data_IF_948089918238
#
_entry.id   IF_948089918238
#
_cell.length_a   1.000
_cell.length_b   1.000
_cell.length_c   1.000
_cell.angle_alpha   90.00
_cell.angle_beta   90.00
_cell.angle_gamma   90.00
#
_symmetry.space_group_name_H-M   'P 1'
#
loop_
_entity.id
_entity.type
_entity.pdbx_description
1 polymer ?
#
# COMPACT_ATOMS: atom_id res chain seq x y z
N UNK A 1 -13.62 0.87 16.23
CA UNK A 1 -13.72 1.02 14.97
C UNK A 1 -11.87 0.59 15.01
N UNK A 2 -11.41 -0.28 13.60
CA UNK A 2 -10.14 -0.61 13.36
C UNK A 2 -9.79 0.31 11.82
N UNK A 3 -8.55 0.41 12.03
CA UNK A 3 -8.07 0.88 11.23
C UNK A 3 -7.07 -0.06 10.34
N UNK A 4 -7.01 -0.51 8.76
CA UNK A 4 -6.35 -1.59 8.21
C UNK A 4 -5.51 -1.19 7.15
N UNK A 5 -4.47 -0.97 6.54
CA UNK A 5 -3.43 -0.69 5.75
C UNK A 5 -3.10 -1.89 4.95
N UNK A 6 -1.73 -1.61 4.25
CA UNK A 6 -0.65 -2.72 3.34
C UNK A 6 0.19 -2.01 3.60
N UNK A 7 1.44 -2.76 3.19
CA UNK A 7 2.86 -2.55 3.50
C UNK A 7 3.34 -1.06 2.68
N UNK A 8 2.45 -0.82 1.47
CA UNK A 8 2.93 0.04 0.43
C UNK A 8 2.40 1.37 1.38
N UNK A 9 2.13 1.27 2.25
CA UNK A 9 2.45 2.72 3.39
C UNK A 9 3.84 2.97 3.57
N UNK A 10 5.13 2.23 3.55
CA UNK A 10 6.31 1.91 3.67
C UNK A 10 6.41 1.67 5.76
N UNK A 11 5.23 1.77 6.79
CA UNK A 11 5.50 1.74 7.63
C UNK A 11 5.69 0.72 8.31
N UNK A 12 6.44 0.40 9.20
CA UNK A 12 7.12 -0.80 9.98
C UNK A 12 5.75 -1.59 10.59
N UNK A 13 5.80 -2.94 10.59
CA UNK A 13 4.76 -3.37 12.18
C UNK A 13 5.00 -3.01 13.14
N UNK A 14 5.68 -2.65 13.60
CA UNK A 14 6.11 -1.86 15.02
C UNK A 14 5.16 -0.80 14.69
N UNK A 15 5.48 -0.05 13.83
CA UNK A 15 5.21 1.51 13.90
C UNK A 15 3.83 1.58 13.77
N UNK A 16 2.87 0.57 12.69
CA UNK A 16 1.47 0.36 12.81
C UNK A 16 0.83 -0.18 13.81
N UNK A 17 1.85 -0.85 14.84
CA UNK A 17 1.29 -1.70 16.53
C UNK A 17 0.86 -0.41 17.76
N UNK A 18 2.26 0.44 17.30
CA UNK A 18 2.45 1.35 18.41
C UNK A 18 1.08 2.53 18.02
N UNK A 19 0.19 3.15 16.83
CA UNK A 19 -0.57 3.59 16.64
C UNK A 19 -1.89 2.79 16.23
N UNK A 20 -2.06 1.41 16.45
CA UNK A 20 -3.07 0.46 16.93
C UNK A 20 -3.58 0.44 15.13
N UNK A 21 -2.50 0.11 14.22
CA UNK A 21 -3.31 0.02 12.82
C UNK A 21 -3.03 -1.85 12.49
N UNK A 22 -3.80 -2.49 11.71
CA UNK A 22 -2.95 -3.95 11.52
C UNK A 22 -2.91 -3.26 10.00
N UNK A 23 -1.72 -4.12 9.65
CA UNK A 23 -1.07 -4.16 8.29
C UNK A 23 -1.70 -5.67 7.51
N UNK A 24 -2.04 -5.28 6.39
CA UNK A 24 -1.43 -6.61 5.42
C UNK A 24 -1.05 -6.58 4.32
N UNK A 25 0.45 -7.45 4.43
CA UNK A 25 1.26 -7.21 3.73
C UNK A 25 1.13 -7.65 2.39
N UNK A 26 2.35 -6.51 1.51
CA UNK A 26 2.22 -7.41 0.29
C UNK A 26 3.52 -8.28 0.23
N UNK A 27 3.25 -9.05 -1.07
CA UNK A 27 4.28 -9.98 -1.52
C UNK A 27 5.55 -9.73 -2.21
N UNK A 28 6.63 -10.48 -1.89
CA UNK A 28 7.57 -10.09 -2.91
C UNK A 28 7.94 -11.17 -3.40
N UNK A 29 8.24 -11.86 -4.54
CA UNK A 29 8.59 -12.92 -4.94
C UNK A 29 10.51 -13.07 -5.37
N UNK A 30 11.42 -14.15 -4.92
CA UNK A 30 12.71 -13.68 -5.17
C UNK A 30 13.17 -15.20 -5.68
N UNK A 31 13.71 -15.52 -6.83
CA UNK A 31 13.89 -16.97 -7.28
C UNK A 31 13.10 -17.92 -6.87
N UNK A 32 11.67 -17.79 -7.36
CA UNK A 32 10.54 -18.66 -7.03
C UNK A 32 10.09 -18.73 -5.27
N UNK A 33 10.78 -17.82 -4.71
CA UNK A 33 10.38 -18.13 -2.99
C UNK A 33 9.66 -16.67 -2.99
N UNK A 34 8.05 -16.95 -2.17
CA UNK A 34 7.40 -15.59 -1.92
C UNK A 34 7.10 -15.32 -0.68
N UNK A 35 7.70 -14.11 -0.24
CA UNK A 35 8.09 -13.58 1.08
C UNK A 35 6.76 -12.26 1.19
N UNK A 36 6.58 -12.46 2.22
CA UNK A 36 5.30 -11.18 3.20
C UNK A 36 6.39 -10.11 3.18
N UNK A 37 6.43 -8.99 2.72
CA UNK A 37 7.14 -7.84 3.04
C UNK A 37 6.65 -7.12 4.19
N UNK A 38 8.23 -7.16 4.88
CA UNK A 38 8.33 -6.47 6.53
C UNK A 38 8.11 -8.00 7.21
N UNK A 39 7.20 -9.26 6.66
CA UNK A 39 7.54 -10.29 8.14
C UNK A 39 8.20 -11.27 7.92
N UNK A 40 8.26 -12.04 6.60
CA UNK A 40 9.08 -13.12 6.31
C UNK A 40 10.30 -12.47 6.02
N UNK A 41 10.29 -11.39 5.35
CA UNK A 41 11.86 -10.77 4.97
C UNK A 41 12.09 -8.81 5.29
N UNK A 42 13.03 -8.60 5.80
CA UNK A 42 13.24 -7.49 6.09
C UNK A 42 13.85 -7.05 4.43
N UNK A 43 13.96 -5.53 4.89
CA UNK A 43 14.88 -4.63 3.50
C UNK A 43 15.93 -4.60 3.50
N UNK A 44 16.85 -5.27 4.39
CA UNK A 44 17.89 -5.68 4.08
C UNK A 44 17.90 -7.09 3.54
N UNK A 45 17.61 -8.21 4.01
CA UNK A 45 17.85 -9.13 3.49
C UNK A 45 17.18 -9.31 2.02
N UNK A 46 16.18 -8.25 1.67
CA UNK A 46 15.74 -8.04 0.42
C UNK A 46 16.72 -7.80 -1.02
N UNK A 47 17.71 -6.74 -0.60
CA UNK A 47 18.31 -6.09 -0.83
C UNK A 47 19.81 -7.30 -1.18
N UNK A 48 19.86 -8.05 -0.60
CA UNK A 48 20.95 -8.68 -0.61
C UNK A 48 20.59 -10.18 -1.67
N UNK A 49 19.10 -10.62 -1.65
CA UNK A 49 18.56 -11.64 -2.52
C UNK A 49 18.50 -10.77 -3.47
N UNK A 50 17.85 -9.68 -3.75
CA UNK A 50 18.11 -9.21 -5.13
C UNK A 50 19.09 -9.04 -5.51
N UNK A 51 20.66 -8.73 -5.14
CA UNK A 51 21.41 -8.28 -5.44
C UNK A 51 22.18 -10.12 -6.30
N UNK A 52 21.76 -10.55 -5.53
CA UNK A 52 22.38 -12.27 -5.76
C UNK A 52 21.63 -12.72 -6.80
N UNK A 53 20.74 -12.16 -7.16
CA UNK A 53 19.67 -13.55 -8.00
C UNK A 53 20.03 -12.54 -9.63
N UNK A 54 20.24 -13.51 -10.37
CA UNK A 54 20.25 -13.22 -11.71
C UNK A 54 18.44 -12.62 -12.39
N UNK A 55 17.62 -12.78 -12.05
CA UNK A 55 16.10 -12.41 -11.64
C UNK A 55 15.74 -11.41 -10.98
N UNK A 56 14.74 -10.36 -11.71
CA UNK A 56 14.26 -9.85 -11.03
C UNK A 56 13.20 -9.63 -10.40
N UNK A 57 13.11 -9.43 -8.94
CA UNK A 57 11.93 -9.37 -8.09
C UNK A 57 10.47 -9.29 -8.41
N UNK A 58 9.48 -9.98 -8.37
CA UNK A 58 8.34 -9.65 -8.91
C UNK A 58 7.29 -9.54 -7.54
N UNK A 59 6.94 -8.07 -7.75
CA UNK A 59 5.48 -8.09 -6.38
C UNK A 59 4.80 -8.61 -6.68
N UNK A 60 3.56 -8.63 -5.90
CA UNK A 60 2.26 -9.21 -5.93
C UNK A 60 1.49 -9.02 -4.86
N UNK A 61 -0.09 -8.68 -5.04
CA UNK A 61 -1.22 -8.37 -4.08
C UNK A 61 -1.31 -9.12 -3.07
N UNK A 62 -1.72 -9.16 -1.87
CA UNK A 62 -2.60 -10.22 -0.96
C UNK A 62 -3.67 -10.66 -1.79
N UNK A 63 -3.65 -11.52 -1.18
CA UNK A 63 -5.11 -13.03 -1.59
C UNK A 63 -5.90 -11.85 -1.12
N UNK A 64 -7.33 -12.19 -1.64
CA UNK A 64 -8.13 -11.79 -0.76
C UNK A 64 -8.53 -13.04 0.67
N UNK A 65 -8.02 -13.81 0.63
CA UNK A 65 -8.37 -14.65 1.78
C UNK A 65 -7.26 -13.71 2.82
N UNK A 66 -5.97 -13.41 2.96
CA UNK A 66 -5.62 -12.77 3.21
C UNK A 66 -6.32 -11.23 4.44
N UNK A 67 -7.15 -10.41 2.97
CA UNK A 67 -8.08 -9.23 3.62
C UNK A 67 -9.17 -9.83 4.09
N UNK A 68 -9.91 -11.19 4.00
CA UNK A 68 -11.27 -11.16 3.61
C UNK A 68 -10.88 -12.19 6.07
N UNK A 69 -9.89 -12.78 6.40
CA UNK A 69 -9.61 -12.96 7.40
C UNK A 69 -9.36 -11.75 8.23
N UNK A 70 -8.26 -11.37 8.01
CA UNK A 70 -8.99 -9.75 8.92
C UNK A 70 -9.84 -9.07 9.02
N UNK A 71 -10.61 -8.82 7.88
CA UNK A 71 -11.90 -8.40 8.14
C UNK A 71 -12.94 -8.91 9.00
N UNK A 72 -12.94 -10.36 8.68
CA UNK A 72 -13.98 -11.50 9.37
C UNK A 72 -13.58 -11.11 10.79
N UNK A 73 -12.52 -11.59 11.37
CA UNK A 73 -11.64 -10.93 12.59
C UNK A 73 -12.64 -10.01 13.35
N UNK A 74 -12.68 -8.73 12.69
CA UNK A 74 -13.32 -7.13 13.02
C UNK A 74 -14.31 -7.23 12.88
N UNK A 75 -14.60 -7.72 12.09
CA UNK A 75 -16.47 -8.07 12.01
C UNK A 75 -17.48 -8.82 12.72
N UNK A 76 -16.32 -9.64 13.21
CA UNK A 76 -17.27 -10.64 14.63
C UNK A 76 -16.68 -10.17 15.90
N UNK A 77 -15.79 -9.10 16.10
CA UNK A 77 -15.98 -8.16 17.24
C UNK A 77 -16.45 -6.66 17.07
N UNK A 78 -17.48 -7.15 16.35
CA UNK A 78 -18.42 -5.89 15.96
C UNK A 78 -18.12 -4.60 15.87
N UNK A 79 -16.68 -4.71 15.14
CA UNK A 79 -15.69 -3.46 14.96
C UNK A 79 -16.66 -2.65 13.86
N UNK A 80 -16.34 -1.07 13.37
CA UNK A 80 -16.52 -1.06 12.11
C UNK A 80 -14.86 -0.44 11.77
N UNK A 81 -14.74 -0.99 10.61
CA UNK A 81 -13.31 -0.98 9.61
C UNK A 81 -13.06 0.69 8.62
N UNK A 82 -11.95 1.00 8.37
CA UNK A 82 -11.55 2.19 7.86
C UNK A 82 -10.21 1.40 7.14
N UNK A 83 -10.18 0.61 6.31
CA UNK A 83 -9.07 0.26 5.08
C UNK A 83 -8.73 0.89 3.97
N UNK A 84 -7.60 1.57 4.69
CA UNK A 84 -6.77 2.60 3.88
C UNK A 84 -5.78 2.04 2.93
N UNK A 85 -5.65 1.90 1.54
CA UNK A 85 -4.69 1.29 0.60
C UNK A 85 -3.72 2.31 -0.53
N UNK A 86 -2.93 1.28 -0.85
CA UNK A 86 -1.89 1.76 -2.25
C UNK A 86 -2.62 2.19 -3.49
N UNK A 87 -2.86 3.11 -4.11
CA UNK A 87 -3.09 3.41 -5.27
C UNK A 87 -3.65 2.30 -5.82
N UNK A 88 -4.85 2.40 -6.51
CA UNK A 88 -5.77 1.41 -7.69
C UNK A 88 -4.81 2.03 -8.93
N UNK A 89 -4.11 2.75 -9.18
CA UNK A 89 -3.31 2.92 -9.92
C UNK A 89 -2.13 2.47 -10.49
N UNK A 90 -1.72 2.10 -8.74
CA UNK A 90 -0.07 1.45 -9.13
C UNK A 90 0.05 -0.16 -8.42
N UNK A 91 -1.10 -0.49 -7.76
CA UNK A 91 -1.48 -2.03 -7.50
C UNK A 91 -2.79 -2.38 -7.79
N UNK A 92 -2.93 -3.60 -7.82
CA UNK A 92 -4.17 -3.99 -7.58
C UNK A 92 -4.97 -4.47 -5.92
N UNK A 93 -3.87 -4.26 -5.14
CA UNK A 93 -4.41 -4.06 -3.63
C UNK A 93 -5.46 -3.97 -2.88
N UNK A 94 -5.72 -2.17 -3.43
CA UNK A 94 -7.28 -2.12 -3.14
C UNK A 94 -8.43 -2.43 -4.06
N UNK A 95 -8.58 -3.05 -4.43
CA UNK A 95 -9.36 -4.11 -5.76
C UNK A 95 -9.61 -5.25 -5.03
N UNK A 96 -8.59 -5.80 -4.73
CA UNK A 96 -8.52 -7.18 -3.83
C UNK A 96 -9.13 -7.09 -2.39
N UNK A 97 -8.32 -6.04 -1.92
CA UNK A 97 -9.39 -5.39 -0.19
C UNK A 97 -10.66 -5.33 -0.28
N UNK A 98 -11.23 -5.00 -1.73
CA UNK A 98 -12.37 -4.35 -2.26
C UNK A 98 -13.65 -5.37 -2.40
N UNK A 99 -12.91 -6.99 -3.17
CA UNK A 99 -13.30 -7.87 -3.12
C UNK A 99 -13.62 -8.57 -1.98
N UNK A 100 -12.74 -8.80 -1.23
CA UNK A 100 -12.67 -9.10 0.25
C UNK A 100 -13.67 -8.41 0.99
N UNK A 101 -14.01 -7.17 1.33
CA UNK A 101 -14.96 -6.82 1.86
C UNK A 101 -16.27 -6.65 1.88
N UNK A 102 -16.30 -7.38 0.06
CA UNK A 102 -17.94 -7.89 -0.22
C UNK A 102 -18.36 -9.42 0.24
N UNK A 103 -17.04 -10.12 -0.13
CA UNK A 103 -17.19 -11.44 1.27
C UNK A 103 -18.00 -11.85 2.18
N UNK A 104 -17.23 -10.47 2.77
CA UNK A 104 -17.94 -10.81 4.60
C UNK A 104 -19.05 -9.84 4.85
N UNK A 105 -19.47 -10.77 5.70
CA UNK A 105 -21.10 -10.50 5.89
C UNK A 105 -21.16 -10.06 6.93
N UNK A 106 -22.00 -8.88 7.52
CA UNK A 106 -22.58 -7.91 8.62
C UNK A 106 -21.34 -7.05 9.08
N UNK A 107 -20.22 -7.27 8.19
CA UNK A 107 -19.16 -6.26 8.26
C UNK A 107 -19.41 -4.46 7.78
N UNK A 108 -18.89 -3.59 8.41
CA UNK A 108 -19.11 -1.76 8.11
C UNK A 108 -17.69 -1.81 8.05
N UNK A 109 -17.06 -1.96 6.41
CA UNK A 109 -15.48 -1.27 5.83
C UNK A 109 -16.31 -0.51 4.88
N UNK A 110 -15.22 0.39 5.36
CA UNK A 110 -14.93 2.08 4.76
C UNK A 110 -13.73 1.77 3.85
N UNK A 111 -13.54 1.69 2.91
CA UNK A 111 -12.80 1.82 2.00
C UNK A 111 -11.76 2.50 1.49
N UNK A 112 -11.12 3.21 1.52
CA UNK A 112 -9.83 4.75 1.22
C UNK A 112 -8.74 4.05 -0.08
N UNK A 113 -8.78 4.24 -1.49
CA UNK A 113 -7.64 4.60 -2.39
C UNK A 113 -7.33 5.76 -1.96
N UNK A 114 -5.82 5.83 -1.44
CA UNK A 114 -4.92 6.42 -1.11
C UNK A 114 -5.03 7.62 -2.68
N UNK A 115 -4.52 6.86 -3.79
CA UNK A 115 -4.72 7.73 -5.15
C UNK A 115 -2.96 7.83 -4.68
N UNK A 116 -1.76 7.22 -3.82
CA UNK A 116 -0.68 7.38 -3.48
C UNK A 116 0.04 6.12 -3.26
N UNK A 117 1.23 6.07 -2.63
CA UNK A 117 1.82 4.89 -1.66
C UNK A 117 3.12 5.77 -0.73
N UNK A 118 3.28 5.20 -0.31
CA UNK A 118 4.70 5.14 0.94
C UNK A 118 4.62 6.14 1.49
N UNK A 119 5.61 7.28 1.78
CA UNK A 119 5.06 8.64 3.00
C UNK A 119 3.65 9.28 2.92
N UNK A 120 3.52 9.17 1.24
CA UNK A 120 1.65 10.12 1.03
C UNK A 120 0.81 8.84 1.51
N UNK A 121 0.89 8.05 1.45
CA UNK A 121 -0.30 6.53 2.13
C UNK A 121 0.35 6.69 3.56
N UNK A 122 1.03 6.55 4.60
CA UNK A 122 1.65 6.60 5.35
C UNK A 122 0.72 7.98 6.27
N UNK A 123 1.09 9.10 5.49
CA UNK A 123 -0.09 10.20 6.03
C UNK A 123 -0.90 10.29 6.51
N UNK A 124 -1.69 9.70 5.55
CA UNK A 124 -2.57 9.39 5.79
C UNK A 124 -3.39 8.15 6.71
N UNK A 125 -2.88 7.32 6.81
CA UNK A 125 -2.81 5.80 7.91
C UNK A 125 -2.23 6.87 9.43
N UNK A 126 -1.67 7.52 9.20
CA UNK A 126 -1.14 8.02 10.57
C UNK A 126 -2.22 9.11 11.18
N UNK A 127 -3.02 9.70 9.83
CA UNK A 127 -3.90 10.63 10.68
C UNK A 127 -5.02 10.44 10.61
N UNK A 128 -5.55 9.48 10.27
CA UNK A 128 -6.88 8.71 10.81
C UNK A 128 -6.59 7.68 12.03
N UNK A 129 -5.03 7.28 12.08
CA UNK A 129 -5.23 6.51 13.16
C UNK A 129 -5.23 7.65 14.79
N UNK A 130 -4.74 8.63 14.24
CA UNK A 130 -4.48 9.70 15.35
C UNK A 130 -5.62 10.72 15.91
N UNK A 131 -6.65 10.67 14.44
CA UNK A 131 -8.23 11.18 14.72
C UNK A 131 -9.00 10.08 15.38
N UNK A 132 -8.43 9.01 15.76
CA UNK A 132 -9.50 8.01 15.76
C UNK A 132 -9.09 8.00 17.33
N UNK A 133 -8.12 8.08 17.90
CA UNK A 133 -7.27 7.96 19.10
C UNK A 133 -8.15 9.89 20.13
N UNK A 134 -8.25 10.39 18.86
CA UNK A 134 -8.69 12.17 19.74
C UNK A 134 -10.15 11.72 19.76
N UNK A 135 -10.93 10.55 19.23
CA UNK A 135 -12.43 10.28 19.35
C UNK A 135 -13.33 11.09 18.54
N UNK A 136 -12.84 11.29 17.33
CA UNK A 136 -13.34 12.23 15.63
C UNK A 136 -14.23 10.91 15.25
N UNK A 137 -15.58 11.60 14.85
CA UNK A 137 -15.97 10.04 14.40
C UNK A 137 -15.47 9.84 12.78
N UNK A 138 -16.20 8.62 12.45
CA UNK A 138 -15.83 8.13 11.25
C UNK A 138 -15.69 9.16 9.48
N UNK A 139 -16.68 9.75 9.97
CA UNK A 139 -17.04 10.93 8.88
C UNK A 139 -15.92 11.89 8.86
N UNK A 140 -15.60 12.85 9.84
CA UNK A 140 -14.89 13.21 10.32
C UNK A 140 -13.29 13.15 9.75
N UNK A 141 -13.43 11.93 10.39
CA UNK A 141 -11.82 11.53 9.94
C UNK A 141 -11.84 11.10 7.65
N UNK A 142 -13.01 10.54 7.24
CA UNK A 142 -12.79 10.51 6.00
C UNK A 142 -12.45 11.69 5.35
N UNK A 143 -13.64 12.96 5.66
CA UNK A 143 -13.26 13.84 5.37
C UNK A 143 -12.09 14.52 5.46
N UNK A 144 -11.28 14.44 6.25
CA UNK A 144 -10.13 14.97 6.67
C UNK A 144 -9.07 14.14 5.85
N UNK A 145 -9.27 12.78 5.24
CA UNK A 145 -8.26 11.93 4.30
C UNK A 145 -8.18 12.72 3.22
N UNK A 146 -9.61 12.95 2.22
CA UNK A 146 -9.81 13.84 1.42
C UNK A 146 -9.53 15.13 1.34
N UNK A 147 -9.00 15.82 2.15
CA UNK A 147 -7.87 16.59 2.34
C UNK A 147 -6.82 16.99 2.34
N UNK A 148 -6.43 15.58 3.19
CA UNK A 148 -4.75 14.92 2.66
C UNK A 148 -4.49 14.67 1.47
N UNK A 149 -5.55 14.16 0.67
CA UNK A 149 -5.69 13.23 -0.71
C UNK A 149 -5.02 14.28 -1.71
N UNK A 150 -6.14 15.50 -1.29
CA UNK A 150 -6.20 16.73 -2.61
C UNK A 150 -4.47 16.99 -2.08
N UNK A 151 -4.12 17.75 -0.92
CA UNK A 151 -3.37 18.10 -0.87
C UNK A 151 -1.36 17.77 -1.22
N UNK A 152 -1.62 16.33 -0.97
CA UNK A 152 -0.73 15.31 -1.30
C UNK A 152 -0.25 15.47 -2.56
N UNK A 153 1.18 15.36 -2.97
CA UNK A 153 1.99 15.19 -4.31
C UNK A 153 3.03 14.39 -3.82
N UNK A 154 3.00 13.27 -4.36
CA UNK A 154 4.20 12.17 -4.34
C UNK A 154 5.01 12.04 -5.12
N UNK A 155 6.37 12.42 -5.45
CA UNK A 155 7.51 12.50 -6.14
C UNK A 155 8.95 11.69 -5.68
N UNK A 156 9.15 11.00 -6.89
CA UNK A 156 10.09 10.04 -6.48
C UNK A 156 11.23 10.38 -7.70
N UNK A 157 12.45 9.95 -7.54
CA UNK A 157 13.09 9.87 -8.47
C UNK A 157 14.32 8.51 -8.30
N UNK A 158 14.99 7.52 -9.45
CA UNK A 158 15.52 6.61 -9.59
C UNK A 158 16.46 6.50 -10.14
N UNK A 159 17.77 6.06 -10.08
CA UNK A 159 18.74 6.01 -10.24
C UNK A 159 18.85 5.17 -11.92
N UNK A 160 18.56 4.27 -11.99
CA UNK A 160 17.74 3.44 -13.11
C UNK A 160 16.33 2.73 -13.10
N UNK A 161 15.92 3.19 -14.71
CA UNK A 161 14.15 2.75 -14.46
C UNK A 161 13.73 1.34 -14.93
N UNK A 162 14.92 0.14 -14.86
CA UNK A 162 14.89 -0.79 -15.30
C UNK A 162 14.06 -1.49 -14.30
N UNK A 163 13.54 -1.13 -12.91
CA UNK A 163 12.76 -2.00 -12.06
C UNK A 163 11.13 -1.66 -12.17
N UNK A 164 10.95 -0.52 -12.60
CA UNK A 164 9.69 0.38 -13.08
C UNK A 164 9.14 -0.07 -14.39
N UNK A 165 10.11 -0.46 -15.31
CA UNK A 165 10.02 -1.14 -17.15
C UNK A 165 9.29 -2.67 -16.71
N UNK A 166 10.30 -3.45 -16.07
CA UNK A 166 10.12 -5.10 -15.50
C UNK A 166 8.46 -5.08 -14.98
N UNK A 167 8.33 -3.99 -13.77
CA UNK A 167 7.24 -3.99 -13.03
C UNK A 167 6.29 -3.55 -13.52
N UNK A 168 6.14 -2.66 -15.20
CA UNK A 168 5.15 -2.22 -15.76
C UNK A 168 4.63 -1.41 -14.96
N UNK A 169 5.30 -0.32 -14.11
CA UNK A 169 4.09 0.91 -14.04
C UNK A 169 4.92 1.68 -14.35
N UNK A 170 5.65 1.23 -16.17
CA UNK A 170 6.03 2.75 -16.61
C UNK A 170 5.04 3.09 -17.49
N UNK A 171 3.56 2.81 -17.98
CA UNK A 171 2.62 2.93 -19.04
C UNK A 171 3.27 4.25 -19.89
N UNK A 172 2.87 5.03 -18.63
CA UNK A 172 2.23 6.38 -19.15
C UNK A 172 4.00 7.11 -19.81
N UNK A 173 5.43 6.30 -19.28
CA UNK A 173 6.54 7.25 -19.66
C UNK A 173 6.94 6.19 -20.99
N UNK A 174 6.31 5.02 -21.78
CA UNK A 174 7.02 4.34 -22.45
C UNK A 174 7.59 4.90 -24.09
N UNK A 175 6.71 6.27 -24.15
CA UNK A 175 7.03 6.82 -25.62
C UNK A 175 8.46 7.79 -25.34
N UNK A 176 8.61 8.17 -23.81
CA UNK A 176 10.07 9.25 -23.31
C UNK A 176 11.46 8.03 -23.15
N UNK A 177 11.38 6.75 -22.79
CA UNK A 177 12.17 5.91 -22.80
C UNK A 177 13.65 5.74 -23.42
N UNK A 178 13.29 6.08 -24.62
CA UNK A 178 14.11 6.03 -26.30
C UNK A 178 15.27 6.98 -25.81
N UNK A 179 14.40 8.44 -25.24
CA UNK A 179 15.07 9.41 -25.54
C UNK A 179 15.66 9.85 -23.75
N UNK A 180 15.43 8.77 -23.09
CA UNK A 180 15.82 9.12 -21.39
C UNK A 180 17.56 8.48 -20.80
N UNK A 181 18.48 8.05 -22.23
CA UNK A 181 19.94 7.62 -22.09
C UNK A 181 20.68 8.75 -21.37
N UNK A 182 20.86 8.36 -20.05
CA UNK A 182 21.71 9.63 -18.92
C UNK A 182 20.87 10.63 -17.99
N UNK A 183 19.39 10.22 -18.03
CA UNK A 183 18.62 11.18 -17.54
C UNK A 183 18.04 10.47 -16.39
N UNK A 184 18.07 11.14 -15.16
CA UNK A 184 17.51 10.71 -14.04
C UNK A 184 15.81 11.65 -13.65
N UNK A 185 15.12 10.81 -14.14
CA UNK A 185 13.63 11.82 -14.01
C UNK A 185 13.37 12.42 -12.53
N UNK A 186 12.62 13.06 -12.37
CA UNK A 186 11.44 13.36 -11.44
C UNK A 186 10.13 12.59 -12.20
N UNK A 187 9.56 11.26 -10.98
CA UNK A 187 8.54 10.78 -11.29
C UNK A 187 7.56 11.26 -10.90
N UNK A 188 6.25 12.06 -10.87
CA UNK A 188 4.94 12.40 -10.23
C UNK A 188 4.10 10.98 -10.34
N UNK A 189 3.57 11.01 -8.92
CA UNK A 189 2.53 9.76 -8.56
C UNK A 189 0.68 10.25 -9.29
N UNK A 190 0.85 10.34 -10.31
CA UNK A 190 -0.77 10.60 -10.81
C UNK A 190 -2.14 9.96 -9.95
N UNK A 191 -3.27 10.82 -9.81
CA UNK A 191 -3.85 10.69 -9.19
C UNK A 191 -5.11 10.59 -9.68
N UNK A 192 -5.18 10.25 -11.24
CA UNK A 192 -5.96 9.93 -12.45
C UNK A 192 -5.77 8.01 -12.86
#
# INVERSE_FOLDING_TARGET
MKIITDSGADLSFEDCQQIGVTMVPLKVEVDGVSYQAGVDIDTEHFYDLMDASPVMPITSTPSIGDFAEVYQKFADEGEEILSIHISSGLSGTFNVAKQAAEMVKNARIHLIDTLTLSAGQAWQVTAAAKMQQAGKSLDEIIAKLGQIQAATTTHFTLPDLKYLIAGGRISHLRGLLASMLGIKPVIEVSKE
#
